data_IF_511747061891
#
_entry.id   IF_511747061891
#
_cell.length_a   1.000
_cell.length_b   1.000
_cell.length_c   1.000
_cell.angle_alpha   90.00
_cell.angle_beta   90.00
_cell.angle_gamma   90.00
#
_symmetry.space_group_name_H-M   'P 1'
#
loop_
_entity.id
_entity.type
_entity.pdbx_description
1 polymer ?
#
# COMPACT_ATOMS: atom_id res chain seq x y z
N UNK A 1 -155.49 68.53 -55.42
CA UNK A 1 -155.29 68.70 -53.35
C UNK A 1 -154.88 67.47 -52.55
N UNK A 2 -153.80 67.19 -52.57
CA UNK A 2 -153.18 66.30 -52.26
C UNK A 2 -152.07 65.45 -53.21
N UNK A 3 -151.27 65.73 -52.99
CA UNK A 3 -149.57 65.31 -53.84
C UNK A 3 -148.68 65.90 -53.48
N UNK A 4 -147.78 66.77 -52.37
CA UNK A 4 -147.22 67.53 -52.06
C UNK A 4 -146.57 67.41 -50.64
N UNK A 5 -147.43 66.54 -50.25
CA UNK A 5 -146.96 66.26 -48.36
C UNK A 5 -146.41 65.24 -48.16
N UNK A 6 -146.50 64.11 -49.54
CA UNK A 6 -145.90 62.73 -49.65
C UNK A 6 -144.58 62.95 -49.91
N UNK A 7 -143.74 63.51 -50.26
CA UNK A 7 -142.52 63.93 -50.39
C UNK A 7 -141.76 64.45 -49.43
N UNK A 8 -142.16 65.69 -48.62
CA UNK A 8 -141.69 66.34 -47.76
C UNK A 8 -141.87 64.92 -46.49
N UNK A 9 -142.57 63.77 -46.55
CA UNK A 9 -142.35 62.87 -44.96
C UNK A 9 -141.16 62.13 -45.84
N UNK A 10 -141.23 61.63 -46.98
CA UNK A 10 -139.99 60.74 -46.89
C UNK A 10 -139.01 61.49 -46.93
N UNK A 11 -138.88 62.60 -47.86
CA UNK A 11 -137.52 63.14 -47.18
C UNK A 11 -137.10 63.38 -45.80
N UNK A 12 -138.22 64.10 -44.98
CA UNK A 12 -138.11 64.05 -43.55
C UNK A 12 -137.70 62.84 -42.43
N UNK A 13 -138.43 61.71 -43.33
CA UNK A 13 -137.81 60.63 -42.46
C UNK A 13 -136.34 59.43 -42.90
N UNK A 14 -136.07 59.64 -44.33
CA UNK A 14 -134.65 59.98 -44.32
C UNK A 14 -133.73 60.60 -43.95
N UNK A 15 -133.66 61.66 -43.61
CA UNK A 15 -133.17 63.01 -43.63
C UNK A 15 -132.85 62.14 -41.85
N UNK A 16 -133.70 62.09 -41.10
CA UNK A 16 -133.63 61.60 -39.83
C UNK A 16 -133.21 59.70 -39.41
N UNK A 17 -132.70 59.61 -40.57
CA UNK A 17 -132.13 58.08 -40.71
C UNK A 17 -130.73 58.18 -40.73
N UNK A 18 -130.73 59.31 -41.65
CA UNK A 18 -129.28 59.46 -41.92
C UNK A 18 -128.79 60.25 -40.53
N UNK A 19 -129.37 60.89 -39.60
CA UNK A 19 -128.58 61.93 -38.36
C UNK A 19 -128.60 60.71 -37.62
N UNK A 20 -129.32 60.09 -37.29
CA UNK A 20 -129.38 58.62 -36.51
C UNK A 20 -127.72 57.84 -36.98
N UNK A 21 -127.75 57.83 -38.32
CA UNK A 21 -126.52 56.74 -38.35
C UNK A 21 -124.81 57.73 -38.42
N UNK A 22 -125.44 59.03 -38.64
CA UNK A 22 -124.45 59.85 -38.71
C UNK A 22 -123.47 60.02 -36.64
N UNK A 23 -124.74 59.90 -36.24
CA UNK A 23 -124.53 59.59 -34.72
C UNK A 23 -124.17 58.51 -34.26
N UNK A 24 -124.43 57.25 -34.76
CA UNK A 24 -123.95 56.13 -34.03
C UNK A 24 -122.53 55.91 -34.81
N UNK A 25 -122.21 56.47 -36.28
CA UNK A 25 -121.08 56.17 -36.65
C UNK A 25 -119.99 57.30 -35.92
N UNK A 26 -120.35 58.26 -35.06
CA UNK A 26 -119.65 59.16 -34.38
C UNK A 26 -119.42 58.74 -33.12
N UNK A 27 -120.41 58.38 -32.67
CA UNK A 27 -120.13 57.18 -31.34
C UNK A 27 -119.14 55.83 -31.37
N UNK A 28 -119.65 55.26 -32.21
CA UNK A 28 -118.65 54.05 -32.46
C UNK A 28 -117.35 54.71 -33.03
N UNK A 29 -116.58 56.08 -33.50
CA UNK A 29 -115.76 56.25 -34.27
C UNK A 29 -114.83 56.80 -32.54
N UNK A 30 -115.85 57.67 -31.31
CA UNK A 30 -114.97 57.70 -30.29
C UNK A 30 -114.58 56.67 -29.42
N UNK A 31 -115.84 55.67 -29.38
CA UNK A 31 -115.21 53.97 -29.06
C UNK A 31 -113.73 53.45 -29.46
N UNK A 32 -113.98 53.72 -30.50
CA UNK A 32 -112.68 52.99 -31.37
C UNK A 32 -111.15 53.89 -31.23
N UNK A 33 -111.47 55.20 -31.14
CA UNK A 33 -110.66 56.10 -30.47
C UNK A 33 -109.94 55.35 -29.02
N UNK A 34 -110.95 55.58 -28.38
CA UNK A 34 -110.42 54.86 -26.95
C UNK A 34 -109.89 53.85 -26.72
N UNK A 35 -110.34 52.57 -27.38
CA UNK A 35 -109.88 51.22 -27.65
C UNK A 35 -108.44 51.76 -27.90
N UNK A 36 -108.44 52.22 -29.52
CA UNK A 36 -106.72 52.55 -30.06
C UNK A 36 -105.93 53.02 -28.50
N UNK A 37 -106.18 54.15 -28.23
CA UNK A 37 -105.62 54.95 -27.33
C UNK A 37 -105.24 53.77 -25.70
N UNK A 38 -106.23 53.08 -25.42
CA UNK A 38 -106.06 52.19 -24.23
C UNK A 38 -104.76 51.07 -25.16
N UNK A 39 -104.90 50.49 -25.77
CA UNK A 39 -104.01 49.62 -26.61
C UNK A 39 -103.33 49.87 -26.86
N UNK A 40 -102.27 51.93 -27.22
CA UNK A 40 -101.48 52.10 -27.54
C UNK A 40 -100.79 52.37 -25.91
N UNK A 41 -101.55 52.96 -24.73
CA UNK A 41 -100.68 52.76 -23.70
C UNK A 41 -100.46 51.55 -23.05
N UNK A 42 -101.12 49.90 -23.41
CA UNK A 42 -100.87 49.02 -23.13
C UNK A 42 -99.35 48.84 -23.76
N UNK A 43 -99.66 48.69 -25.36
CA UNK A 43 -98.29 48.64 -26.15
C UNK A 43 -97.03 49.48 -24.99
N UNK A 44 -96.97 50.47 -25.01
CA UNK A 44 -95.93 51.54 -24.75
C UNK A 44 -95.69 50.60 -22.90
N UNK A 45 -96.45 50.37 -22.38
CA UNK A 45 -96.04 49.51 -21.09
C UNK A 45 -95.41 48.63 -21.48
N UNK A 46 -95.92 47.61 -22.23
CA UNK A 46 -95.28 46.09 -22.46
C UNK A 46 -93.77 46.38 -23.09
N UNK A 47 -93.36 47.34 -23.82
CA UNK A 47 -92.27 47.98 -24.54
C UNK A 47 -91.42 48.43 -23.73
N UNK A 48 -91.53 48.77 -22.65
CA UNK A 48 -90.77 49.37 -21.31
C UNK A 48 -90.25 48.68 -20.85
N UNK A 49 -91.45 47.07 -20.07
CA UNK A 49 -90.99 46.20 -19.64
C UNK A 49 -89.91 45.00 -20.55
N UNK A 50 -90.13 44.96 -21.34
CA UNK A 50 -89.32 44.14 -22.58
C UNK A 50 -87.60 45.09 -23.02
N UNK A 51 -87.94 46.20 -22.38
CA UNK A 51 -86.52 46.87 -22.73
C UNK A 51 -85.89 46.24 -21.48
N UNK A 52 -86.37 46.68 -19.80
CA UNK A 52 -85.86 46.28 -18.92
C UNK A 52 -85.32 44.93 -18.88
N UNK A 53 -85.94 44.19 -19.09
CA UNK A 53 -85.71 42.70 -19.35
C UNK A 53 -84.59 42.38 -20.59
N UNK A 54 -84.47 42.78 -21.69
CA UNK A 54 -83.69 42.66 -22.34
C UNK A 54 -82.31 43.56 -21.91
N UNK A 55 -82.36 44.70 -21.31
CA UNK A 55 -81.04 45.10 -20.62
C UNK A 55 -80.27 44.36 -19.10
N UNK A 56 -81.66 43.58 -18.72
CA UNK A 56 -81.00 42.46 -17.35
C UNK A 56 -80.50 41.36 -18.25
N UNK A 57 -80.86 40.97 -19.07
CA UNK A 57 -80.27 39.57 -19.77
C UNK A 57 -79.07 40.29 -20.18
N UNK A 58 -78.84 41.22 -21.03
CA UNK A 58 -77.22 41.40 -20.99
C UNK A 58 -76.80 41.73 -20.04
N UNK A 59 -77.07 41.89 -18.86
CA UNK A 59 -76.09 42.40 -17.54
C UNK A 59 -75.65 41.27 -16.86
N UNK A 60 -76.87 40.13 -16.94
CA UNK A 60 -76.37 38.88 -17.03
C UNK A 60 -75.47 38.14 -17.73
N UNK A 61 -75.76 37.87 -19.00
CA UNK A 61 -74.45 37.77 -20.14
C UNK A 61 -73.41 38.28 -19.71
N UNK A 62 -73.72 39.42 -19.18
CA UNK A 62 -71.73 39.77 -18.98
C UNK A 62 -71.02 39.14 -17.72
N UNK A 63 -71.97 39.35 -16.74
CA UNK A 63 -71.75 38.75 -15.40
C UNK A 63 -71.48 37.11 -15.62
N UNK A 64 -72.36 36.41 -16.12
CA UNK A 64 -71.93 35.02 -16.77
C UNK A 64 -70.82 35.31 -17.16
N UNK A 65 -70.10 35.72 -18.60
CA UNK A 65 -68.93 35.45 -19.56
C UNK A 65 -67.66 35.91 -18.17
N UNK A 66 -68.13 37.16 -17.46
CA UNK A 66 -66.72 37.37 -16.49
C UNK A 66 -66.19 36.76 -15.28
N UNK A 67 -67.47 35.62 -15.13
CA UNK A 67 -67.11 34.45 -13.94
C UNK A 67 -67.05 33.44 -14.83
N UNK A 68 -67.26 33.02 -15.85
CA UNK A 68 -66.22 31.92 -16.91
C UNK A 68 -64.58 32.07 -17.04
N UNK A 69 -64.88 33.46 -17.43
CA UNK A 69 -63.24 33.82 -17.15
C UNK A 69 -62.29 33.86 -15.78
N UNK A 70 -62.80 34.16 -14.72
CA UNK A 70 -62.44 34.05 -13.11
C UNK A 70 -62.50 32.58 -13.34
N UNK A 71 -63.83 31.70 -13.42
CA UNK A 71 -63.08 30.37 -12.82
C UNK A 71 -62.02 29.52 -13.92
N UNK A 72 -61.94 30.18 -14.91
CA UNK A 72 -60.99 29.41 -16.22
C UNK A 72 -59.21 29.99 -15.64
N UNK A 73 -59.33 30.91 -15.21
CA UNK A 73 -58.26 32.00 -14.11
C UNK A 73 -58.03 31.05 -13.05
N UNK A 74 -58.59 30.69 -12.23
CA UNK A 74 -59.04 29.56 -11.06
C UNK A 74 -58.30 28.06 -11.39
N UNK A 75 -59.00 27.60 -12.15
CA UNK A 75 -58.60 26.47 -12.62
C UNK A 75 -57.16 26.56 -12.83
N UNK A 76 -56.41 27.11 -13.74
CA UNK A 76 -55.74 27.02 -14.53
C UNK A 76 -54.28 27.65 -13.25
N UNK A 77 -54.69 28.26 -12.55
CA UNK A 77 -53.76 28.61 -11.09
C UNK A 77 -54.24 26.93 -10.26
N UNK A 78 -55.40 26.34 -10.27
CA UNK A 78 -55.11 25.50 -9.51
C UNK A 78 -54.40 24.32 -9.84
N UNK A 79 -54.20 24.04 -11.32
CA UNK A 79 -53.23 22.94 -12.03
C UNK A 79 -52.10 23.43 -11.79
N UNK A 80 -51.38 25.29 -12.27
CA UNK A 80 -50.04 24.94 -11.63
C UNK A 80 -49.40 24.82 -10.53
N UNK A 81 -50.38 25.11 -8.89
CA UNK A 81 -50.08 25.25 -7.83
C UNK A 81 -49.75 23.46 -8.02
N UNK A 82 -50.82 22.41 -8.15
CA UNK A 82 -50.43 20.95 -7.82
C UNK A 82 -49.67 20.68 -8.87
N UNK A 83 -48.94 21.27 -9.64
CA UNK A 83 -47.75 20.46 -10.56
C UNK A 83 -46.88 21.57 -10.11
N UNK A 84 -46.54 22.16 -9.59
CA UNK A 84 -45.23 23.19 -8.58
C UNK A 84 -44.92 22.31 -7.41
N UNK A 85 -46.25 21.90 -7.01
CA UNK A 85 -46.01 20.98 -5.81
C UNK A 85 -45.83 19.46 -5.88
N UNK A 86 -46.11 19.03 -6.84
CA UNK A 86 -45.47 17.78 -7.53
C UNK A 86 -43.97 17.79 -8.18
N UNK A 87 -43.42 18.61 -8.75
CA UNK A 87 -41.83 18.85 -8.95
C UNK A 87 -41.27 19.46 -7.75
N UNK A 88 -41.21 20.11 -6.65
CA UNK A 88 -41.07 20.25 -4.90
C UNK A 88 -40.74 19.21 -4.79
N UNK A 89 -41.77 18.20 -4.74
CA UNK A 89 -41.51 16.34 -4.26
C UNK A 89 -40.82 15.71 -4.88
N UNK A 90 -40.93 16.11 -5.99
CA UNK A 90 -39.57 15.09 -6.94
C UNK A 90 -38.30 16.01 -6.47
N UNK A 91 -37.78 16.96 -6.69
CA UNK A 91 -36.85 17.61 -6.03
C UNK A 91 -36.09 16.97 -4.42
N UNK A 92 -37.24 17.06 -3.61
CA UNK A 92 -36.81 16.92 -2.31
C UNK A 92 -36.24 15.42 -2.58
N UNK A 93 -36.94 14.14 -3.38
CA UNK A 93 -36.30 13.14 -3.36
C UNK A 93 -34.91 12.56 -3.77
N UNK A 94 -35.05 13.55 -5.17
CA UNK A 94 -33.94 13.50 -5.96
C UNK A 94 -32.68 13.99 -4.57
N UNK A 95 -32.80 15.12 -4.17
CA UNK A 95 -31.95 15.38 -2.96
C UNK A 95 -31.46 14.80 -1.82
N UNK A 96 -32.51 14.07 -1.38
CA UNK A 96 -32.28 12.99 -0.48
C UNK A 96 -31.37 11.60 -0.95
N UNK A 97 -31.72 11.11 -2.50
CA UNK A 97 -31.25 10.13 -3.26
C UNK A 97 -29.58 10.59 -3.28
N UNK A 98 -29.29 12.28 -3.56
CA UNK A 98 -28.03 12.33 -3.82
C UNK A 98 -27.31 12.42 -2.15
N UNK A 99 -27.87 13.09 -1.46
CA UNK A 99 -27.48 13.00 -0.12
C UNK A 99 -27.01 11.60 0.38
N UNK A 100 -27.84 10.45 0.12
CA UNK A 100 -27.06 8.96 0.06
C UNK A 100 -26.06 8.49 -0.21
N UNK A 101 -26.22 9.32 -1.82
CA UNK A 101 -25.21 8.69 -2.76
C UNK A 101 -23.91 9.45 -2.12
N UNK A 102 -23.40 10.95 -1.89
CA UNK A 102 -22.60 11.14 -1.11
C UNK A 102 -22.11 10.49 -0.62
N UNK A 103 -22.72 10.02 1.00
CA UNK A 103 -22.48 9.26 2.07
C UNK A 103 -21.61 8.10 1.66
N UNK A 104 -22.74 7.44 0.71
CA UNK A 104 -22.12 5.89 -0.13
C UNK A 104 -20.16 6.35 -0.58
N UNK A 105 -20.34 7.55 -1.32
CA UNK A 105 -18.79 7.70 -1.84
C UNK A 105 -17.84 8.05 -0.71
N UNK A 106 -18.26 8.91 -0.10
CA UNK A 106 -17.49 9.45 1.05
C UNK A 106 -17.00 7.76 1.98
N UNK A 107 -17.98 6.65 2.29
CA UNK A 107 -17.40 6.04 2.73
C UNK A 107 -16.41 4.72 1.93
N UNK A 108 -17.02 4.51 0.59
CA UNK A 108 -16.06 4.29 -0.34
C UNK A 108 -14.73 4.68 -0.31
N UNK A 109 -14.78 6.30 -0.24
CA UNK A 109 -13.14 6.69 -0.51
C UNK A 109 -11.94 6.29 0.94
N UNK A 110 -13.24 6.18 2.39
CA UNK A 110 -12.89 6.25 3.43
C UNK A 110 -12.05 4.93 3.46
N UNK A 111 -12.90 3.93 2.91
CA UNK A 111 -12.31 2.35 3.12
C UNK A 111 -11.03 1.92 1.68
N UNK A 112 -11.19 2.83 0.53
CA UNK A 112 -10.06 3.24 -0.23
C UNK A 112 -8.80 3.62 0.47
N UNK A 113 -8.69 4.57 1.15
CA UNK A 113 -7.65 4.76 1.82
C UNK A 113 -7.46 3.89 2.95
N UNK A 114 -7.70 3.83 3.49
CA UNK A 114 -7.62 2.08 4.34
C UNK A 114 -6.54 0.95 3.78
N UNK A 115 -7.52 0.76 2.31
CA UNK A 115 -6.49 -0.13 1.95
C UNK A 115 -5.73 0.45 1.08
N UNK A 116 -5.03 1.37 0.85
CA UNK A 116 -3.70 2.32 0.40
C UNK A 116 -3.06 2.42 1.95
N UNK A 117 -3.33 2.63 2.59
CA UNK A 117 -2.31 2.74 3.63
C UNK A 117 -2.11 1.54 3.59
N UNK A 118 -2.84 0.13 4.16
CA UNK A 118 -2.38 -1.57 4.22
C UNK A 118 -1.33 -1.99 2.76
N UNK A 119 -1.76 -1.62 1.79
CA UNK A 119 -1.09 -1.73 0.77
C UNK A 119 0.44 -1.16 0.83
N UNK A 120 0.73 0.13 1.53
CA UNK A 120 2.00 0.90 1.42
C UNK A 120 2.71 -0.18 2.64
N UNK A 121 2.05 -0.15 3.44
CA UNK A 121 2.84 -0.87 4.90
C UNK A 121 2.96 -2.20 4.09
N UNK A 122 2.44 -3.24 3.34
CA UNK A 122 2.68 -4.09 2.51
C UNK A 122 3.45 -3.83 1.81
N UNK A 123 3.81 -3.07 1.07
CA UNK A 123 5.77 -2.86 0.49
C UNK A 123 6.50 -2.62 0.73
N UNK A 124 6.23 -1.14 1.96
CA UNK A 124 7.48 -1.55 2.88
C UNK A 124 8.36 -2.69 3.71
N UNK A 125 7.00 -3.48 4.30
CA UNK A 125 7.59 -5.08 4.57
C UNK A 125 8.30 -5.52 3.75
N UNK A 126 7.86 -5.74 2.61
CA UNK A 126 8.61 -6.92 1.41
C UNK A 126 9.84 -5.85 0.78
N UNK A 127 9.84 -5.07 1.50
CA UNK A 127 10.79 -4.26 1.03
C UNK A 127 12.13 -4.56 1.64
N UNK A 128 11.80 -4.41 3.14
CA UNK A 128 12.59 -4.64 4.51
C UNK A 128 13.11 -6.41 3.79
N UNK A 129 12.07 -7.22 3.95
CA UNK A 129 12.36 -8.79 3.72
C UNK A 129 13.39 -8.99 2.32
N UNK A 130 13.31 -8.25 1.25
CA UNK A 130 14.33 -8.56 0.41
C UNK A 130 15.54 -7.83 0.58
N UNK A 131 15.71 -6.83 1.50
CA UNK A 131 16.55 -6.41 1.89
C UNK A 131 17.61 -7.68 2.91
N UNK A 132 16.26 -7.67 3.96
CA UNK A 132 17.37 -8.37 4.66
C UNK A 132 18.13 -9.87 4.27
N UNK A 133 16.96 -10.97 2.99
CA UNK A 133 17.46 -11.59 1.92
C UNK A 133 18.50 -11.47 1.64
N UNK A 134 18.91 -10.38 1.30
CA UNK A 134 19.69 -10.27 -0.20
C UNK A 134 20.99 -10.47 1.03
N UNK A 135 20.84 -9.24 2.52
CA UNK A 135 22.23 -9.03 3.46
C UNK A 135 22.61 -10.91 3.76
N UNK A 136 21.53 -11.18 3.98
CA UNK A 136 21.79 -12.41 5.19
C UNK A 136 22.28 -14.01 4.06
N UNK A 137 22.22 -13.66 2.55
CA UNK A 137 22.45 -14.29 1.66
C UNK A 137 24.45 -13.41 1.30
N UNK A 138 24.63 -12.73 1.58
CA UNK A 138 25.99 -12.16 1.20
C UNK A 138 27.00 -12.78 2.81
N UNK A 139 26.43 -12.70 3.86
CA UNK A 139 26.81 -12.76 5.35
C UNK A 139 27.09 -14.59 4.68
N UNK A 140 26.08 -15.16 4.40
CA UNK A 140 26.40 -17.28 4.37
C UNK A 140 27.41 -17.28 3.19
N UNK A 141 27.66 -16.30 2.26
CA UNK A 141 28.53 -16.47 1.37
C UNK A 141 30.19 -16.09 1.59
N UNK A 142 30.39 -15.57 2.63
CA UNK A 142 31.76 -14.55 3.57
C UNK A 142 31.86 -16.00 4.43
N UNK A 143 30.77 -16.29 5.35
CA UNK A 143 31.02 -17.44 6.17
C UNK A 143 31.52 -18.75 5.69
N UNK A 144 30.95 -18.89 4.04
CA UNK A 144 31.14 -20.24 3.65
C UNK A 144 32.95 -20.00 3.15
N UNK A 145 33.35 -19.28 2.73
CA UNK A 145 34.69 -18.56 2.15
C UNK A 145 35.56 -18.44 3.46
N UNK A 146 35.09 -17.94 4.53
CA UNK A 146 35.63 -17.86 6.17
C UNK A 146 35.92 -19.72 6.28
N UNK A 147 34.77 -20.20 6.30
CA UNK A 147 35.16 -21.73 6.34
C UNK A 147 36.10 -22.84 5.52
N UNK A 148 36.20 -22.46 4.34
CA UNK A 148 37.08 -23.02 3.65
C UNK A 148 38.53 -22.83 3.75
N UNK A 149 39.00 -21.24 4.23
CA UNK A 149 39.98 -20.80 4.63
C UNK A 149 40.69 -21.71 5.51
N UNK A 150 39.86 -21.48 7.06
CA UNK A 150 40.26 -22.15 8.15
C UNK A 150 40.36 -23.46 7.62
N UNK A 151 39.54 -24.34 7.17
CA UNK A 151 39.67 -25.72 6.98
C UNK A 151 41.54 -26.07 6.11
N UNK A 152 41.14 -25.26 4.80
CA UNK A 152 42.46 -25.15 4.51
C UNK A 152 44.30 -25.05 4.96
N UNK A 153 44.14 -24.39 6.06
CA UNK A 153 44.80 -23.92 7.21
C UNK A 153 44.92 -25.08 8.09
N UNK A 154 43.79 -25.84 8.40
CA UNK A 154 43.88 -26.71 9.40
C UNK A 154 44.12 -28.09 8.60
N UNK A 155 44.06 -28.17 7.73
CA UNK A 155 44.73 -29.32 6.56
C UNK A 155 46.23 -29.03 6.39
N UNK A 156 46.56 -28.41 5.88
CA UNK A 156 48.12 -27.82 6.18
C UNK A 156 48.77 -27.48 7.55
N UNK A 157 48.38 -27.74 8.40
CA UNK A 157 48.81 -27.37 9.68
C UNK A 157 49.03 -28.68 10.42
N UNK A 158 48.27 -30.01 9.89
CA UNK A 158 48.17 -31.10 9.75
C UNK A 158 49.32 -31.47 9.55
N UNK A 159 49.04 -31.30 8.40
CA UNK A 159 49.88 -31.94 7.65
C UNK A 159 51.80 -31.45 7.94
N UNK A 160 52.11 -30.25 8.77
CA UNK A 160 53.28 -29.87 9.32
C UNK A 160 53.34 -30.65 10.36
N UNK A 161 52.28 -31.33 11.05
CA UNK A 161 52.68 -31.39 12.52
C UNK A 161 52.96 -32.99 12.27
N UNK A 162 52.70 -33.42 11.09
CA UNK A 162 53.00 -34.78 11.11
C UNK A 162 53.94 -34.78 10.81
N UNK A 163 54.38 -34.55 9.71
CA UNK A 163 56.39 -34.10 9.25
C UNK A 163 56.60 -33.54 10.21
N UNK A 164 56.54 -32.69 11.19
CA UNK A 164 57.73 -32.62 12.37
C UNK A 164 57.58 -33.66 13.65
N UNK A 165 56.50 -34.70 13.34
CA UNK A 165 56.47 -35.56 14.51
C UNK A 165 57.40 -36.83 13.85
N UNK A 166 57.35 -37.24 12.68
CA UNK A 166 58.31 -37.78 11.69
C UNK A 166 59.68 -37.40 12.05
N UNK A 167 59.77 -35.95 12.14
CA UNK A 167 61.38 -36.25 12.19
C UNK A 167 61.98 -35.62 13.40
N UNK A 168 61.01 -35.87 14.31
CA UNK A 168 61.50 -35.72 15.77
C UNK A 168 61.63 -37.08 16.37
N UNK A 169 60.86 -38.26 15.77
CA UNK A 169 61.20 -39.23 15.62
C UNK A 169 62.38 -40.18 14.95
N UNK A 170 62.74 -39.79 14.22
CA UNK A 170 63.61 -40.16 13.53
C UNK A 170 65.84 -39.58 14.31
N UNK A 171 65.50 -38.36 14.87
CA UNK A 171 65.89 -37.60 15.49
C UNK A 171 66.44 -38.54 16.65
N UNK A 172 65.16 -38.59 17.24
CA UNK A 172 65.15 -39.13 18.83
C UNK A 172 66.21 -41.18 18.58
N UNK A 173 65.64 -41.62 17.21
CA UNK A 173 66.34 -43.09 17.04
C UNK A 173 67.61 -42.72 16.89
N UNK A 174 68.23 -41.56 15.87
CA UNK A 174 69.25 -41.49 16.17
C UNK A 174 70.28 -40.90 17.09
N UNK A 175 69.69 -40.39 17.94
CA UNK A 175 70.27 -40.14 19.26
C UNK A 175 70.38 -41.50 20.07
N UNK A 176 68.80 -42.11 20.36
CA UNK A 176 69.02 -43.88 20.87
C UNK A 176 70.37 -44.36 20.40
N UNK A 177 70.85 -44.27 19.22
CA UNK A 177 71.61 -45.13 18.72
C UNK A 177 73.12 -44.63 19.22
N UNK A 178 73.36 -42.93 18.56
CA UNK A 178 74.91 -42.55 19.46
C UNK A 178 74.85 -42.81 20.65
N UNK A 179 73.92 -42.67 21.83
CA UNK A 179 73.96 -42.73 23.19
C UNK A 179 74.45 -44.34 23.43
N UNK A 180 73.69 -45.76 22.82
CA UNK A 180 73.73 -46.80 22.61
C UNK A 180 75.57 -46.94 22.49
N UNK A 181 75.82 -46.28 21.62
CA UNK A 181 77.06 -46.45 20.91
C UNK A 181 78.44 -46.00 22.31
N UNK A 182 77.75 -45.01 23.22
CA UNK A 182 79.00 -44.24 24.10
C UNK A 182 78.46 -45.24 25.56
N UNK A 183 77.23 -45.55 25.78
CA UNK A 183 77.24 -46.72 26.60
C UNK A 183 78.11 -47.95 26.22
N UNK A 184 78.09 -48.68 25.62
CA UNK A 184 78.87 -49.44 24.53
C UNK A 184 80.67 -49.47 24.79
N UNK A 185 81.31 -48.00 24.42
CA UNK A 185 82.54 -47.26 24.55
C UNK A 185 82.80 -47.56 26.16
N UNK A 186 82.35 -47.06 26.74
CA UNK A 186 82.48 -46.52 28.26
C UNK A 186 82.14 -47.77 28.72
N UNK A 187 81.22 -48.91 28.98
CA UNK A 187 81.16 -50.04 29.69
C UNK A 187 81.83 -51.38 29.38
N UNK A 188 82.26 -50.99 27.80
CA UNK A 188 82.67 -52.48 27.62
C UNK A 188 84.55 -52.32 27.70
N UNK A 189 84.81 -51.49 28.75
CA UNK A 189 86.42 -51.57 29.51
C UNK A 189 86.84 -52.42 29.99
N UNK A 190 87.75 -52.97 30.07
CA UNK A 190 88.07 -53.98 31.14
C UNK A 190 88.47 -52.94 32.79
N UNK A 191 87.55 -53.60 33.68
CA UNK A 191 87.70 -53.18 34.94
C UNK A 191 86.38 -52.53 35.40
N UNK A 192 85.45 -51.94 34.53
CA UNK A 192 84.26 -51.24 34.90
C UNK A 192 82.93 -52.16 35.06
N UNK A 193 82.09 -52.21 35.68
CA UNK A 193 80.74 -52.53 35.87
C UNK A 193 79.75 -52.27 34.92
N UNK A 194 79.37 -53.23 34.39
CA UNK A 194 78.13 -53.11 33.67
C UNK A 194 76.86 -52.18 34.50
N UNK A 195 76.24 -51.48 33.73
CA UNK A 195 74.94 -50.93 34.61
C UNK A 195 74.08 -52.22 35.25
N UNK A 196 72.99 -51.58 36.59
CA UNK A 196 72.37 -52.92 36.44
C UNK A 196 71.07 -51.96 36.24
N UNK A 197 70.74 -51.36 35.47
CA UNK A 197 68.87 -51.27 35.01
C UNK A 197 69.12 -49.73 34.22
N UNK A 198 68.28 -48.57 34.25
CA UNK A 198 68.10 -47.87 32.85
C UNK A 198 69.05 -46.76 33.53
N UNK A 199 69.97 -47.09 32.84
CA UNK A 199 71.43 -45.69 33.11
C UNK A 199 70.73 -44.26 32.72
N UNK A 200 70.50 -43.63 33.27
CA UNK A 200 70.48 -42.14 32.89
C UNK A 200 71.67 -41.14 32.44
N UNK A 201 71.65 -40.35 31.24
CA UNK A 201 72.85 -39.78 30.82
C UNK A 201 73.52 -38.68 31.78
N UNK A 202 73.47 -38.60 32.82
CA UNK A 202 73.97 -38.05 33.92
C UNK A 202 75.32 -39.06 34.34
N UNK A 203 74.46 -40.18 34.33
CA UNK A 203 75.14 -41.20 34.82
C UNK A 203 76.34 -41.97 34.38
N UNK A 204 76.10 -41.98 32.88
CA UNK A 204 77.01 -42.22 31.79
C UNK A 204 77.72 -41.38 31.73
N UNK A 205 77.93 -39.94 32.30
CA UNK A 205 78.39 -39.15 31.81
C UNK A 205 79.29 -39.01 33.54
N UNK A 206 79.18 -39.71 34.05
CA UNK A 206 79.84 -39.21 35.64
C UNK A 206 81.18 -40.79 35.06
N UNK A 207 80.83 -41.94 34.93
CA UNK A 207 81.04 -42.90 34.54
C UNK A 207 82.86 -42.39 33.42
N UNK A 208 82.45 -42.23 32.37
CA UNK A 208 82.83 -41.47 31.44
C UNK A 208 84.19 -40.32 31.87
N UNK A 209 83.51 -40.38 32.84
CA UNK A 209 84.98 -39.12 33.46
C UNK A 209 85.55 -39.60 34.20
N UNK A 210 85.14 -40.66 35.25
CA UNK A 210 85.68 -41.35 35.98
C UNK A 210 86.60 -42.17 35.28
N UNK A 211 86.39 -42.79 34.13
CA UNK A 211 87.33 -43.21 33.27
C UNK A 211 88.58 -42.39 32.60
N UNK A 212 88.09 -41.36 32.63
CA UNK A 212 89.02 -40.14 31.75
C UNK A 212 90.13 -39.78 32.71
N UNK A 213 89.69 -39.74 34.35
CA UNK A 213 91.04 -39.41 35.14
C UNK A 213 91.44 -40.87 35.80
N UNK A 214 91.07 -41.66 35.75
CA UNK A 214 91.86 -42.90 36.19
C UNK A 214 93.04 -43.06 35.34
N UNK A 215 92.55 -43.12 33.23
CA UNK A 215 93.38 -42.98 32.27
C UNK A 215 94.61 -42.24 32.66
N UNK A 216 94.56 -40.37 33.01
CA UNK A 216 94.88 -39.56 33.11
C UNK A 216 96.22 -40.00 34.26
N UNK A 217 95.69 -39.97 35.83
CA UNK A 217 96.37 -40.83 36.94
C UNK A 217 97.51 -42.33 36.47
N UNK A 218 96.61 -42.88 35.08
CA UNK A 218 97.88 -43.91 34.98
C UNK A 218 99.24 -43.60 34.15
N UNK A 219 98.60 -42.44 33.32
CA UNK A 219 99.69 -41.94 32.52
C UNK A 219 100.88 -41.24 33.22
N UNK A 220 100.21 -40.38 33.96
CA UNK A 220 101.19 -39.64 35.21
C UNK A 220 101.92 -40.73 35.68
N UNK A 221 101.16 -42.04 36.18
CA UNK A 221 101.91 -43.18 37.46
C UNK A 221 103.19 -43.27 35.96
N UNK A 222 103.01 -43.56 34.82
CA UNK A 222 103.95 -43.86 33.65
C UNK A 222 105.25 -42.81 33.38
N UNK A 223 104.63 -41.68 33.39
CA UNK A 223 105.52 -40.43 33.34
C UNK A 223 106.62 -40.60 34.22
N UNK A 224 106.14 -41.08 35.43
CA UNK A 224 106.66 -40.87 37.18
C UNK A 224 107.62 -42.09 37.29
N UNK A 225 107.81 -43.19 36.10
CA UNK A 225 108.03 -44.60 36.00
C UNK A 225 108.91 -43.80 34.86
N UNK A 226 109.08 -43.41 33.63
CA UNK A 226 110.08 -43.14 32.79
C UNK A 226 110.49 -42.37 33.27
N UNK A 227 110.39 -41.50 33.83
CA UNK A 227 112.09 -40.96 34.51
C UNK A 227 113.04 -41.32 35.25
N UNK A 228 113.25 -43.07 35.15
CA UNK A 228 113.81 -43.86 35.48
C UNK A 228 114.92 -44.82 34.43
N UNK A 229 114.26 -44.27 33.19
CA UNK A 229 114.79 -45.22 32.49
C UNK A 229 115.35 -44.47 30.84
N UNK A 230 115.44 -43.16 30.65
CA UNK A 230 115.90 -42.37 30.23
C UNK A 230 117.18 -41.70 30.44
N UNK A 231 118.37 -42.86 30.83
CA UNK A 231 119.53 -43.27 30.65
C UNK A 231 119.84 -44.21 29.77
N UNK A 232 120.82 -44.12 28.77
CA UNK A 232 120.97 -44.97 27.45
C UNK A 232 119.76 -45.03 26.21
N UNK A 233 119.70 -44.28 25.25
CA UNK A 233 120.37 -44.19 23.39
C UNK A 233 120.25 -43.33 23.10
N UNK A 234 121.11 -42.19 22.80
CA UNK A 234 121.69 -41.05 21.66
C UNK A 234 120.47 -42.26 20.16
N UNK A 235 120.18 -41.24 19.42
CA UNK A 235 120.04 -41.31 18.02
C UNK A 235 119.18 -40.36 16.89
N UNK A 236 119.67 -39.33 16.83
CA UNK A 236 119.26 -38.52 15.45
C UNK A 236 117.41 -38.92 14.69
N UNK A 237 117.05 -37.12 14.62
CA UNK A 237 116.81 -36.56 13.62
C UNK A 237 115.45 -37.21 12.80
N UNK A 238 114.26 -36.57 11.94
CA UNK A 238 114.27 -35.62 12.25
C UNK A 238 113.00 -34.76 11.68
N UNK A 239 112.48 -34.02 11.67
CA UNK A 239 111.46 -32.96 10.54
C UNK A 239 109.73 -33.58 10.33
N UNK A 240 109.01 -32.70 11.26
CA UNK A 240 107.91 -31.42 10.95
C UNK A 240 107.47 -31.60 9.70
N UNK A 241 106.23 -30.61 9.86
CA UNK A 241 104.95 -30.82 8.85
C UNK A 241 104.68 -30.25 8.47
N UNK A 242 103.62 -29.95 7.49
CA UNK A 242 103.07 -28.71 6.45
C UNK A 242 101.48 -28.75 6.40
N UNK A 243 101.45 -27.99 6.82
CA UNK A 243 100.00 -27.69 6.76
C UNK A 243 99.34 -27.08 5.46
N UNK A 244 97.71 -27.06 5.64
CA UNK A 244 97.03 -25.98 5.09
C UNK A 244 97.36 -25.72 3.61
N UNK A 245 95.67 -25.41 2.89
CA UNK A 245 95.39 -24.59 1.84
C UNK A 245 93.94 -24.33 2.52
N UNK A 246 93.00 -23.52 2.87
CA UNK A 246 91.50 -23.26 2.64
C UNK A 246 91.19 -22.52 1.26
N UNK A 247 89.89 -22.54 1.17
CA UNK A 247 89.27 -21.90 -0.15
C UNK A 247 88.36 -22.16 0.12
N UNK A 248 87.25 -20.92 0.77
CA UNK A 248 86.21 -19.90 0.53
C UNK A 248 85.38 -20.24 -1.13
N UNK A 249 83.98 -20.10 -0.24
CA UNK A 249 83.60 -19.80 -1.25
C UNK A 249 81.59 -19.78 -0.55
N UNK A 250 81.29 -18.34 -0.30
CA UNK A 250 79.93 -17.52 -0.49
C UNK A 250 78.99 -18.67 -1.75
N UNK A 251 77.70 -18.69 -1.10
CA UNK A 251 76.43 -18.81 -1.96
C UNK A 251 75.32 -19.13 -0.61
N UNK A 252 74.60 -18.18 -0.22
CA UNK A 252 73.32 -18.16 -0.87
C UNK A 252 72.12 -18.70 -1.68
N UNK A 253 70.92 -19.31 -1.31
CA UNK A 253 70.05 -19.42 -1.43
C UNK A 253 69.37 -19.60 0.30
#
# INVERSE_FOLDING_TARGET
MEADDSQGSELAETMGQLQQELRKAKDDHKMAIGAISSLQRQMEIQESELRKIRSEKELLQKQLREREVQLQAVSDKFCSLTEEQRQEEAVVMMEEENQNLQQVVTEQELQLAEQNKLISELQGTISQLQAEVVTTRLHLLEQKQAQKETQSQFEALQHTELQTRVALELISSKFERYRNKIIQATFSVEGIQDPQGELTDDELLEAMQKLFNERTEFQQMLKNKSSRTSLLSSGSSTASPARRRKSSRMEKL
#
